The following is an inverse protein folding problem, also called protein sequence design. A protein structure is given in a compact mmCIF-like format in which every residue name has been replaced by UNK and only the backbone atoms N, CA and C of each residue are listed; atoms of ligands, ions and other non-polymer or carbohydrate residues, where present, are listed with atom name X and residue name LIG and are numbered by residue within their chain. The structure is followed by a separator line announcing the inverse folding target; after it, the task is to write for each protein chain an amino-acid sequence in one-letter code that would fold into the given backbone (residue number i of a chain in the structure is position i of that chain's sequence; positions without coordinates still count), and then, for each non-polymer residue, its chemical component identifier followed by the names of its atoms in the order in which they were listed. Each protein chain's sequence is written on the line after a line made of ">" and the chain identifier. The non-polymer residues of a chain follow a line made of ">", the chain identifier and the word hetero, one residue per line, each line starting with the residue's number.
data_IF_744421222302
#
_entry.id   IF_744421222302
#
_cell.length_a   1.000
_cell.length_b   1.000
_cell.length_c   1.000
_cell.angle_alpha   90.00
_cell.angle_beta   90.00
_cell.angle_gamma   90.00
#
_symmetry.space_group_name_H-M   'P 1'
#
loop_
_entity.id
_entity.type
_entity.pdbx_description
1 polymer ?
#
# COMPACT_ATOMS: atom_id res chain seq x y z
N UNK A 1 33.76 32.23 -35.21
CA UNK A 1 32.66 32.27 -34.26
C UNK A 1 33.29 30.63 -33.91
N UNK A 2 33.91 29.70 -33.25
CA UNK A 2 34.04 28.36 -32.86
C UNK A 2 33.12 28.51 -31.40
N UNK A 3 32.22 27.92 -31.68
CA UNK A 3 30.80 27.36 -30.58
C UNK A 3 32.29 26.26 -29.93
N UNK A 4 31.83 25.95 -28.39
CA UNK A 4 32.90 25.44 -27.88
C UNK A 4 32.23 24.06 -27.87
N UNK A 5 33.26 22.85 -27.58
CA UNK A 5 33.15 21.69 -27.58
C UNK A 5 31.95 21.09 -26.12
N UNK A 6 31.74 21.86 -25.47
CA UNK A 6 31.19 21.60 -23.96
C UNK A 6 29.81 20.74 -23.78
N UNK A 7 28.93 21.02 -25.41
CA UNK A 7 28.03 20.02 -25.08
C UNK A 7 27.51 18.83 -25.51
N UNK A 8 28.97 18.27 -26.11
CA UNK A 8 28.84 16.87 -26.69
C UNK A 8 29.44 15.89 -25.73
N UNK A 9 30.51 16.28 -25.10
CA UNK A 9 31.09 15.64 -23.61
C UNK A 9 30.42 15.05 -22.97
N UNK A 10 29.37 15.33 -22.75
CA UNK A 10 28.48 15.14 -21.23
C UNK A 10 28.15 13.42 -21.28
N UNK A 11 27.14 12.92 -22.48
CA UNK A 11 26.30 12.13 -22.48
C UNK A 11 26.85 10.76 -21.99
N UNK A 12 27.92 10.13 -22.09
CA UNK A 12 28.56 8.95 -21.69
C UNK A 12 29.36 9.33 -20.18
N UNK A 13 29.80 9.70 -19.78
CA UNK A 13 29.93 10.63 -18.71
C UNK A 13 28.65 10.77 -17.69
N UNK A 14 27.67 11.16 -18.14
CA UNK A 14 26.05 11.64 -17.66
C UNK A 14 25.73 9.74 -16.90
N UNK A 15 25.22 9.12 -18.04
CA UNK A 15 25.45 7.69 -18.75
C UNK A 15 26.32 7.02 -17.17
N UNK A 16 27.53 7.13 -16.74
CA UNK A 16 28.59 6.34 -16.14
C UNK A 16 27.49 5.98 -14.68
N UNK A 17 27.90 5.23 -14.46
CA UNK A 17 27.23 4.05 -13.23
C UNK A 17 27.78 5.14 -12.25
N UNK A 18 26.74 5.31 -11.37
CA UNK A 18 27.17 5.73 -10.13
C UNK A 18 26.86 4.77 -8.76
N UNK A 19 26.98 5.66 -7.50
CA UNK A 19 26.76 4.77 -6.66
C UNK A 19 25.55 4.31 -6.05
N UNK A 20 24.60 5.17 -6.59
CA UNK A 20 23.12 5.12 -6.66
C UNK A 20 22.95 3.75 -7.80
N UNK A 21 23.27 3.99 -8.66
CA UNK A 21 22.99 2.92 -9.34
C UNK A 21 23.53 1.59 -9.46
N UNK A 22 24.56 1.63 -8.69
CA UNK A 22 24.89 0.01 -8.12
C UNK A 22 24.04 -0.22 -6.85
N UNK A 23 23.48 0.49 -5.79
CA UNK A 23 22.87 0.33 -4.96
C UNK A 23 20.98 -0.65 -5.60
N UNK A 24 20.77 0.55 -6.36
CA UNK A 24 19.47 -0.04 -7.11
C UNK A 24 19.67 -1.15 -7.39
N UNK A 25 20.82 -1.65 -8.69
CA UNK A 25 20.93 -2.45 -9.44
C UNK A 25 20.83 -3.69 -8.00
N UNK A 26 21.42 -3.69 -7.15
CA UNK A 26 21.16 -4.68 -6.15
C UNK A 26 20.11 -5.00 -5.87
N UNK A 27 19.26 -4.05 -5.88
CA UNK A 27 18.00 -4.12 -4.53
C UNK A 27 16.36 -4.57 -5.89
N UNK A 28 16.92 -4.03 -7.27
CA UNK A 28 15.95 -4.57 -8.19
C UNK A 28 16.26 -5.76 -8.48
N UNK A 29 17.55 -6.70 -8.60
CA UNK A 29 17.86 -7.87 -8.67
C UNK A 29 17.15 -8.42 -7.72
N UNK A 30 16.95 -8.47 -6.49
CA UNK A 30 16.75 -8.91 -5.24
C UNK A 30 15.47 -9.18 -5.66
N UNK A 31 14.81 -8.16 -5.98
CA UNK A 31 13.41 -8.18 -5.92
C UNK A 31 12.48 -9.02 -7.63
N UNK A 32 13.18 -8.23 -8.31
CA UNK A 32 13.00 -9.19 -9.42
C UNK A 32 13.23 -11.06 -9.12
N UNK A 33 14.05 -11.60 -8.59
CA UNK A 33 15.02 -12.89 -8.49
C UNK A 33 13.48 -13.44 -7.58
N UNK A 34 13.03 -12.39 -6.54
CA UNK A 34 12.15 -12.74 -5.62
C UNK A 34 10.67 -13.30 -6.48
N UNK A 35 10.27 -11.98 -7.67
CA UNK A 35 8.84 -12.32 -8.20
C UNK A 35 8.76 -14.08 -8.80
N UNK A 36 10.32 -13.76 -9.29
CA UNK A 36 10.26 -15.29 -10.38
C UNK A 36 10.48 -16.55 -8.89
N UNK A 37 11.30 -16.59 -7.61
CA UNK A 37 10.79 -17.56 -6.71
C UNK A 37 9.70 -17.63 -6.71
N UNK A 38 8.77 -17.19 -6.36
CA UNK A 38 7.10 -17.01 -5.94
C UNK A 38 6.74 -17.04 -6.81
N UNK A 39 7.16 -17.93 -8.06
CA UNK A 39 6.25 -17.60 -9.36
C UNK A 39 4.94 -16.94 -9.80
N UNK A 40 5.67 -15.55 -9.72
CA UNK A 40 4.26 -14.36 -9.84
C UNK A 40 4.94 -14.44 -11.42
N UNK A 41 4.87 -15.16 -12.38
CA UNK A 41 5.29 -15.04 -13.65
C UNK A 41 4.73 -13.97 -14.10
N UNK A 42 3.15 -13.87 -14.38
CA UNK A 42 2.64 -12.66 -15.09
C UNK A 42 2.71 -11.30 -14.56
N UNK A 43 3.00 -10.89 -12.98
CA UNK A 43 3.36 -9.81 -12.40
C UNK A 43 4.67 -9.53 -13.22
N UNK A 44 5.56 -10.42 -13.21
CA UNK A 44 7.03 -10.84 -13.31
C UNK A 44 7.52 -9.79 -15.31
N UNK A 45 6.60 -10.81 -15.79
CA UNK A 45 6.32 -10.46 -17.46
C UNK A 45 5.99 -9.35 -17.76
N UNK A 46 4.53 -9.05 -17.27
CA UNK A 46 4.22 -7.49 -17.17
C UNK A 46 5.32 -6.27 -16.44
N UNK A 47 5.97 -6.67 -15.49
CA UNK A 47 7.05 -5.53 -15.05
C UNK A 47 7.96 -5.59 -15.98
N UNK A 48 8.47 -6.47 -16.87
CA UNK A 48 9.68 -6.23 -18.14
C UNK A 48 9.07 -5.88 -18.99
N UNK A 49 7.58 -5.97 -19.52
CA UNK A 49 7.02 -5.43 -20.41
C UNK A 49 7.16 -3.93 -20.71
N UNK A 50 6.26 -3.38 -19.84
CA UNK A 50 6.15 -2.30 -19.59
C UNK A 50 7.05 -1.74 -17.74
N UNK A 51 8.00 -1.90 -17.88
CA UNK A 51 8.77 -1.00 -17.08
C UNK A 51 8.24 0.62 -16.67
N UNK A 52 7.45 1.56 -17.36
CA UNK A 52 6.69 2.40 -17.24
C UNK A 52 5.57 2.45 -16.20
N UNK A 53 5.27 1.58 -16.05
CA UNK A 53 4.15 1.13 -15.19
C UNK A 53 4.92 0.31 -14.08
N UNK A 54 5.59 -0.31 -13.42
CA UNK A 54 6.13 -0.65 -12.62
C UNK A 54 6.66 -0.30 -11.38
N UNK A 55 6.17 0.19 -10.48
CA UNK A 55 6.72 0.49 -8.91
C UNK A 55 8.36 0.22 -8.97
N UNK A 56 8.61 -1.32 -9.04
CA UNK A 56 9.97 -1.80 -9.19
C UNK A 56 11.10 -0.43 -9.97
N UNK A 57 10.59 -0.42 -11.51
CA UNK A 57 11.35 0.59 -12.13
C UNK A 57 11.14 1.99 -11.61
N UNK A 58 10.13 2.41 -11.41
CA UNK A 58 10.01 3.74 -10.69
C UNK A 58 11.15 4.18 -9.51
N UNK A 59 11.09 2.82 -8.94
CA UNK A 59 12.07 2.84 -7.23
C UNK A 59 12.90 2.68 -7.58
N UNK A 60 13.31 2.43 -8.26
CA UNK A 60 15.16 1.89 -9.03
C UNK A 60 15.65 2.75 -10.37
N UNK A 61 15.04 3.92 -10.13
CA UNK A 61 14.86 5.04 -11.17
C UNK A 61 16.38 4.95 -11.87
N UNK A 62 17.27 5.16 -10.78
CA UNK A 62 18.78 4.98 -11.61
C UNK A 62 19.32 3.93 -12.30
N UNK A 63 18.55 2.70 -12.45
CA UNK A 63 18.70 1.50 -13.08
C UNK A 63 17.90 2.08 -14.37
N UNK A 64 16.82 1.80 -14.77
CA UNK A 64 15.37 2.02 -15.36
C UNK A 64 16.13 3.55 -16.64
N UNK A 65 16.81 4.34 -15.46
CA UNK A 65 16.71 5.32 -17.03
C UNK A 65 18.21 5.55 -17.78
N UNK A 66 19.25 4.30 -17.42
CA UNK A 66 20.26 3.53 -17.78
C UNK A 66 19.90 2.56 -18.61
N UNK A 67 19.64 2.57 -20.18
CA UNK A 67 19.41 1.44 -21.01
C UNK A 67 20.17 0.56 -21.65
N UNK A 68 21.42 1.25 -21.17
CA UNK A 68 22.51 -0.19 -21.01
C UNK A 68 22.58 -0.71 -20.51
N UNK A 69 21.95 -0.88 -19.19
CA UNK A 69 21.94 -1.81 -17.94
C UNK A 69 20.66 -2.58 -17.75
N UNK A 70 19.48 -1.54 -17.73
CA UNK A 70 18.16 -1.61 -18.12
C UNK A 70 17.48 -3.30 -18.60
N UNK A 71 18.20 -2.94 -19.84
CA UNK A 71 17.66 -3.45 -21.70
C UNK A 71 18.27 -4.70 -21.10
N UNK A 72 19.65 -5.12 -20.91
CA UNK A 72 20.13 -6.26 -20.43
C UNK A 72 19.61 -7.10 -19.41
N UNK A 73 18.84 -6.32 -17.90
CA UNK A 73 18.87 -6.99 -17.10
C UNK A 73 17.33 -7.72 -17.50
N UNK A 74 16.26 -6.83 -18.19
CA UNK A 74 15.18 -7.01 -19.09
C UNK A 74 15.11 -8.49 -19.37
N UNK A 75 15.92 -8.30 -20.45
CA UNK A 75 15.84 -9.53 -21.45
C UNK A 75 16.36 -11.06 -21.08
N UNK A 76 17.31 -10.97 -20.31
CA UNK A 76 17.61 -11.77 -19.23
C UNK A 76 16.43 -12.58 -18.80
N UNK A 77 16.01 -11.77 -18.13
CA UNK A 77 14.48 -12.24 -16.64
C UNK A 77 13.54 -12.63 -18.11
N UNK A 78 13.23 -12.04 -19.25
CA UNK A 78 12.66 -12.39 -20.41
C UNK A 78 12.94 -14.37 -20.65
N UNK A 79 13.81 -14.55 -20.92
CA UNK A 79 14.97 -15.63 -21.35
C UNK A 79 14.17 -16.46 -19.90
N UNK A 80 14.73 -15.87 -18.60
CA UNK A 80 14.40 -16.92 -17.25
C UNK A 80 12.85 -17.15 -17.62
N UNK A 81 11.96 -16.39 -17.49
CA UNK A 81 10.42 -17.00 -17.82
C UNK A 81 9.91 -17.91 -18.82
N UNK A 82 11.01 -17.27 -19.97
CA UNK A 82 10.72 -18.57 -21.19
C UNK A 82 11.09 -19.34 -20.71
N UNK A 83 12.15 -20.48 -19.59
CA UNK A 83 12.48 -21.74 -19.03
C UNK A 83 14.32 -21.52 -19.32
N UNK A 84 15.08 -20.32 -19.46
CA UNK A 84 16.17 -20.37 -19.39
C UNK A 84 16.79 -20.77 -17.56
N UNK A 85 17.62 -22.13 -17.82
CA UNK A 85 17.30 -23.06 -16.28
C UNK A 85 19.30 -22.89 -15.97
N UNK A 86 19.95 -22.67 -17.41
CA UNK A 86 22.09 -23.06 -17.51
C UNK A 86 22.76 -21.70 -17.12
N UNK A 87 22.83 -21.56 -15.85
CA UNK A 87 23.89 -20.60 -16.03
C UNK A 87 25.11 -20.51 -16.88
N UNK A 88 25.55 -21.49 -17.55
CA UNK A 88 26.69 -21.35 -18.82
C UNK A 88 25.84 -20.38 -19.86
N UNK A 89 24.58 -20.93 -19.61
CA UNK A 89 23.69 -19.99 -21.24
C UNK A 89 23.54 -18.55 -21.03
N UNK A 90 23.44 -17.66 -19.63
CA UNK A 90 23.17 -16.63 -18.71
C UNK A 90 24.20 -16.05 -18.87
N UNK A 91 25.60 -16.51 -18.85
CA UNK A 91 26.79 -16.01 -18.86
C UNK A 91 27.32 -15.67 -20.00
N UNK A 92 27.01 -16.47 -21.13
CA UNK A 92 27.18 -16.33 -22.61
C UNK A 92 26.52 -14.56 -23.23
N UNK A 93 25.17 -14.75 -22.79
CA UNK A 93 24.10 -13.83 -23.01
C UNK A 93 24.78 -12.55 -22.84
N UNK A 94 25.08 -12.24 -21.51
CA UNK A 94 25.47 -11.38 -21.29
C UNK A 94 26.88 -11.01 -21.52
N UNK A 95 28.26 -11.95 -21.60
CA UNK A 95 29.15 -11.88 -21.77
C UNK A 95 29.35 -10.98 -23.43
N UNK A 96 28.28 -11.89 -24.72
CA UNK A 96 27.97 -10.59 -25.56
C UNK A 96 27.31 -9.63 -25.36
N UNK A 97 26.88 -9.34 -25.15
CA UNK A 97 26.00 -8.01 -24.51
C UNK A 97 27.12 -6.76 -23.88
N UNK A 98 27.73 -7.37 -22.67
CA UNK A 98 29.09 -6.64 -22.71
C UNK A 98 30.44 -6.29 -23.66
N UNK A 99 30.49 -7.30 -24.21
CA UNK A 99 31.52 -7.15 -25.53
C UNK A 99 30.78 -5.90 -26.50
N UNK A 100 29.60 -6.18 -27.27
CA UNK A 100 28.74 -5.16 -27.51
C UNK A 100 29.06 -3.77 -27.24
N UNK A 101 28.50 -3.48 -25.73
CA UNK A 101 29.01 -2.46 -24.89
C UNK A 101 30.16 -1.92 -25.05
N UNK A 102 31.04 -2.63 -24.70
CA UNK A 102 32.10 -2.27 -24.69
C UNK A 102 33.19 -1.89 -26.49
N UNK A 103 32.16 -2.53 -26.98
CA UNK A 103 32.90 -1.74 -28.29
C UNK A 103 32.63 -0.77 -29.12
N UNK A 104 30.91 -0.25 -28.16
CA UNK A 104 30.32 0.87 -28.72
C UNK A 104 31.13 1.71 -27.76
N UNK A 105 31.38 1.42 -26.81
CA UNK A 105 32.45 3.00 -25.53
C UNK A 105 33.15 2.88 -26.32
N UNK A 106 33.93 1.89 -26.92
CA UNK A 106 35.77 2.12 -27.14
C UNK A 106 35.46 3.05 -28.57
N UNK A 107 34.31 2.71 -29.41
CA UNK A 107 33.81 3.18 -30.95
C UNK A 107 34.06 4.97 -30.53
N UNK A 108 32.53 5.13 -29.56
CA UNK A 108 32.03 6.91 -29.15
C UNK A 108 33.75 7.48 -28.64
N UNK A 109 34.27 6.68 -27.74
CA UNK A 109 35.30 7.54 -27.51
C UNK A 109 36.39 8.02 -28.38
N UNK A 110 36.88 7.19 -29.07
CA UNK A 110 37.67 6.82 -30.23
C UNK A 110 37.35 8.38 -31.13
N UNK A 111 35.90 8.09 -31.80
CA UNK A 111 35.26 9.22 -32.18
C UNK A 111 35.24 10.91 -31.88
N UNK A 112 35.27 11.11 -30.61
CA UNK A 112 34.76 12.05 -29.86
C UNK A 112 36.21 12.39 -29.66
N UNK A 113 37.32 11.58 -29.21
CA UNK A 113 38.95 12.15 -29.33
C UNK A 113 39.21 12.41 -30.80
N UNK A 114 38.76 11.98 -31.69
CA UNK A 114 39.00 12.28 -33.10
C UNK A 114 39.43 13.40 -33.63
N UNK A 115 38.21 14.39 -33.08
CA UNK A 115 38.09 15.87 -33.59
C UNK A 115 38.71 16.79 -32.32
N UNK A 116 39.48 16.67 -31.66
CA UNK A 116 40.00 17.26 -30.95
C UNK A 116 41.51 17.02 -31.02
N UNK A 117 42.45 18.53 -30.97
CA UNK A 117 44.34 18.29 -31.12
C UNK A 117 44.60 18.01 -30.12
N UNK A 118 45.96 17.85 -30.32
CA UNK A 118 46.54 16.93 -29.37
C UNK A 118 47.33 18.20 -28.09
N UNK A 119 46.44 18.20 -26.84
CA UNK A 119 46.14 18.68 -25.73
C UNK A 119 45.76 18.46 -24.68
N UNK A 120 46.55 18.55 -23.59
CA UNK A 120 46.31 18.13 -21.99
C UNK A 120 44.90 17.76 -21.60
N UNK A 121 43.93 18.98 -22.02
CA UNK A 121 42.04 18.35 -22.07
C UNK A 121 42.09 17.41 -22.62
N UNK A 122 42.84 16.73 -23.87
CA UNK A 122 42.29 15.70 -25.02
C UNK A 122 42.43 14.42 -23.64
N UNK A 123 43.59 14.34 -23.16
CA UNK A 123 44.35 13.23 -22.41
C UNK A 123 43.49 13.34 -21.02
N UNK A 124 43.17 13.89 -20.24
CA UNK A 124 42.14 14.06 -19.20
C UNK A 124 41.01 13.77 -19.43
N UNK A 125 40.39 14.22 -20.93
CA UNK A 125 39.26 13.63 -21.42
C UNK A 125 38.84 12.16 -21.47
N UNK A 126 40.52 11.28 -22.26
CA UNK A 126 40.30 10.47 -22.27
C UNK A 126 40.32 9.56 -21.47
N UNK A 127 41.02 10.03 -20.33
CA UNK A 127 41.44 8.60 -19.16
C UNK A 127 39.62 8.87 -18.45
N UNK A 128 39.52 10.21 -18.41
CA UNK A 128 37.66 10.21 -17.75
C UNK A 128 36.49 9.42 -18.49
N UNK A 129 36.88 9.13 -19.49
CA UNK A 129 35.82 8.40 -20.64
C UNK A 129 36.16 6.73 -20.47
N UNK A 130 37.42 6.48 -20.79
CA UNK A 130 37.52 5.59 -20.34
C UNK A 130 37.26 4.60 -18.88
N UNK A 131 37.51 5.24 -18.02
CA UNK A 131 37.31 5.34 -16.53
C UNK A 131 35.49 4.79 -15.89
N UNK A 132 34.62 5.59 -17.14
CA UNK A 132 33.28 5.67 -17.28
C UNK A 132 32.68 4.17 -17.94
N UNK A 133 33.43 4.21 -18.61
CA UNK A 133 33.43 2.89 -19.44
C UNK A 133 34.23 1.65 -19.34
N UNK A 134 35.06 1.20 -18.31
CA UNK A 134 35.83 0.43 -17.65
C UNK A 134 34.15 0.43 -16.43
N UNK A 135 33.93 1.17 -16.06
CA UNK A 135 33.23 0.77 -14.82
C UNK A 135 31.76 0.39 -15.32
N UNK A 136 31.15 0.83 -16.50
CA UNK A 136 29.95 0.14 -17.10
C UNK A 136 30.18 -1.34 -17.03
N UNK A 137 31.05 -1.73 -17.55
CA UNK A 137 31.63 -2.78 -18.27
C UNK A 137 31.95 -4.31 -16.90
N UNK A 138 32.03 -3.19 -15.56
CA UNK A 138 32.28 -4.40 -14.71
C UNK A 138 30.83 -3.78 -13.58
N UNK A 139 30.40 -3.20 -13.77
CA UNK A 139 28.80 -3.27 -13.38
C UNK A 139 27.70 -4.38 -14.53
N UNK A 140 27.81 -3.90 -15.72
CA UNK A 140 27.34 -5.28 -16.40
C UNK A 140 28.07 -7.33 -15.63
N UNK A 141 29.54 -6.70 -15.76
CA UNK A 141 29.54 -7.97 -14.91
C UNK A 141 28.95 -8.64 -13.54
N UNK A 142 28.78 -7.52 -12.82
CA UNK A 142 28.05 -7.87 -11.56
C UNK A 142 26.86 -8.15 -11.94
N UNK A 143 26.37 -7.67 -12.51
CA UNK A 143 24.54 -7.85 -13.17
C UNK A 143 24.49 -9.84 -14.03
N UNK A 144 25.83 -9.99 -14.70
CA UNK A 144 25.93 -11.31 -15.06
C UNK A 144 26.25 -12.45 -13.82
N UNK A 145 27.11 -11.97 -12.99
CA UNK A 145 27.43 -12.95 -12.11
C UNK A 145 26.35 -13.05 -11.05
N UNK A 146 25.35 -11.95 -10.61
CA UNK A 146 24.32 -12.28 -9.77
C UNK A 146 22.93 -12.81 -10.23
N UNK A 147 23.02 -12.54 -11.75
CA UNK A 147 22.03 -13.68 -12.74
C UNK A 147 22.53 -15.06 -12.77
N UNK A 148 23.37 -15.28 -13.23
CA UNK A 148 23.71 -17.00 -13.12
C UNK A 148 23.33 -17.16 -11.36
N UNK A 149 24.30 -16.58 -10.67
CA UNK A 149 23.71 -17.15 -9.17
C UNK A 149 22.55 -17.85 -9.21
N UNK A 150 21.26 -16.46 -9.21
CA UNK A 150 19.65 -16.86 -9.63
C UNK A 150 19.39 -18.15 -10.05
N UNK A 151 19.42 -18.18 -11.36
CA UNK A 151 19.54 -19.14 -12.29
C UNK A 151 20.43 -20.66 -11.68
N UNK A 152 21.30 -20.50 -11.10
CA UNK A 152 21.95 -21.61 -10.21
C UNK A 152 21.37 -21.70 -8.94
N UNK A 153 20.09 -21.50 -8.72
CA UNK A 153 19.18 -22.10 -7.23
C UNK A 153 19.56 -21.32 -6.53
N UNK A 154 20.53 -19.94 -6.54
CA UNK A 154 20.58 -19.33 -4.74
C UNK A 154 19.28 -18.04 -4.58
N UNK A 155 19.15 -17.76 -3.15
CA UNK A 155 18.27 -17.26 -2.82
C UNK A 155 18.21 -15.64 -3.23
N UNK A 156 17.60 -14.90 -3.51
CA UNK A 156 17.12 -13.62 -4.40
C UNK A 156 18.08 -12.54 -3.51
N UNK A 157 18.21 -12.80 -2.16
CA UNK A 157 19.56 -12.03 -1.47
C UNK A 157 21.06 -12.34 -1.79
N UNK A 158 20.97 -13.85 -2.04
CA UNK A 158 22.29 -13.96 -2.12
C UNK A 158 22.86 -13.56 -3.51
N UNK A 159 22.03 -14.04 -4.68
CA UNK A 159 21.94 -13.45 -5.89
C UNK A 159 22.90 -11.72 -6.10
N UNK A 160 21.63 -10.82 -5.54
CA UNK A 160 22.14 -9.96 -5.26
C UNK A 160 23.43 -9.43 -4.52
N UNK A 161 23.87 -10.30 -3.29
CA UNK A 161 25.02 -10.10 -3.06
C UNK A 161 26.22 -10.63 -3.98
N UNK A 162 26.35 -11.06 -4.83
CA UNK A 162 27.15 -11.64 -6.02
C UNK A 162 27.14 -10.53 -6.53
N UNK A 163 26.27 -9.60 -6.94
CA UNK A 163 26.35 -8.32 -7.54
C UNK A 163 27.35 -7.35 -7.10
N UNK A 164 26.82 -7.56 -5.31
CA UNK A 164 27.59 -6.33 -4.21
C UNK A 164 28.80 -6.71 -4.40
N UNK A 165 29.27 -8.36 -4.67
CA UNK A 165 31.04 -8.47 -4.37
C UNK A 165 31.46 -8.24 -6.03
N UNK A 166 30.92 -8.09 -6.58
CA UNK A 166 31.57 -8.09 -8.02
C UNK A 166 31.75 -6.46 -8.21
N UNK A 167 30.68 -5.73 -7.77
CA UNK A 167 31.13 -3.83 -7.95
C UNK A 167 32.59 -3.80 -7.40
N UNK A 168 32.79 -2.55 -8.05
CA UNK A 168 34.37 -2.09 -8.14
C UNK A 168 33.94 -1.56 -6.75
N UNK A 169 34.98 -1.06 -6.03
CA UNK A 169 35.26 -0.42 -4.68
C UNK A 169 34.37 0.81 -4.44
N UNK A 170 34.57 1.65 -5.61
CA UNK A 170 34.23 2.89 -5.33
C UNK A 170 32.76 2.98 -5.44
N UNK A 171 31.90 1.87 -6.15
CA UNK A 171 30.26 1.91 -6.39
C UNK A 171 29.80 0.49 -5.26
N UNK A 172 30.96 0.18 -4.90
CA UNK A 172 30.40 -1.31 -3.71
C UNK A 172 29.46 -0.58 -2.60
N UNK A 173 28.26 -0.98 -2.23
CA UNK A 173 27.61 -0.99 -1.06
C UNK A 173 28.67 -1.23 0.25
N UNK A 174 27.96 -1.24 1.62
CA UNK A 174 28.36 -1.71 2.52
C UNK A 174 27.53 -3.07 3.11
N UNK A 175 28.07 -3.79 3.67
CA UNK A 175 26.85 -5.14 3.98
C UNK A 175 25.77 -4.58 4.54
N UNK A 176 25.66 -3.81 5.69
CA UNK A 176 24.59 -2.93 6.26
C UNK A 176 23.51 -2.38 5.53
N UNK A 177 24.38 -1.25 5.07
CA UNK A 177 23.56 -0.44 3.91
C UNK A 177 22.88 -1.40 2.21
N UNK A 178 23.21 -2.61 2.07
CA UNK A 178 22.63 -3.57 1.57
C UNK A 178 21.70 -4.36 2.43
N UNK A 179 21.74 -5.08 3.73
CA UNK A 179 20.70 -5.66 4.27
C UNK A 179 19.59 -4.32 4.57
N UNK A 180 20.27 -3.20 4.92
CA UNK A 180 19.07 -2.65 5.44
C UNK A 180 18.28 -2.15 4.18
N UNK A 181 18.75 -1.86 3.03
CA UNK A 181 18.12 -1.75 1.42
C UNK A 181 16.90 -2.89 1.34
N UNK A 182 17.79 -4.07 1.53
CA UNK A 182 16.81 -5.68 1.26
C UNK A 182 15.37 -5.35 2.04
N UNK A 183 15.55 -4.67 3.37
CA UNK A 183 14.21 -5.29 4.50
C UNK A 183 13.57 -3.62 3.78
N UNK A 184 13.69 -2.86 3.77
CA UNK A 184 13.42 -1.38 2.71
C UNK A 184 13.46 -1.56 1.65
N UNK A 185 12.90 -2.61 0.60
CA UNK A 185 13.07 -2.71 -0.51
C UNK A 185 11.57 -2.58 -1.45
N UNK A 186 11.25 -2.08 -2.48
CA UNK A 186 9.89 -1.89 -3.26
C UNK A 186 9.41 -2.27 -3.02
N UNK A 187 9.63 -3.89 -3.27
CA UNK A 187 9.04 -4.99 -3.08
C UNK A 187 8.62 -5.69 -2.07
N UNK A 188 9.40 -5.29 -0.77
CA UNK A 188 8.75 -5.69 0.64
C UNK A 188 7.63 -4.63 0.85
N UNK A 189 7.50 -3.18 0.65
CA UNK A 189 7.05 -2.35 0.78
C UNK A 189 5.37 -2.55 0.45
N UNK A 190 5.29 -3.20 -0.81
CA UNK A 190 4.04 -3.36 -1.52
C UNK A 190 3.55 -5.02 -0.87
N UNK A 191 2.30 -4.61 -0.47
CA UNK A 191 0.98 -5.63 -0.02
C UNK A 191 0.66 -7.14 -1.13
N UNK A 192 0.73 -6.27 -1.96
CA UNK A 192 0.33 -7.71 -3.55
C UNK A 192 0.96 -7.22 -4.22
N UNK A 193 1.10 -8.60 -5.08
CA UNK A 193 2.17 -8.38 -6.38
C UNK A 193 1.63 -7.76 -7.52
N UNK A 194 0.34 -7.31 -7.51
CA UNK A 194 -0.86 -7.06 -8.25
C UNK A 194 -0.78 -4.86 -8.59
N UNK A 195 -0.27 -4.81 -7.01
CA UNK A 195 0.08 -3.18 -6.35
C UNK A 195 1.15 -2.95 -7.31
N UNK A 196 2.07 -3.79 -7.76
CA UNK A 196 3.02 -3.26 -7.85
C UNK A 196 2.94 -2.71 -9.74
N UNK A 197 2.20 -2.83 -10.27
CA UNK A 197 1.73 -2.30 -11.78
C UNK A 197 0.49 -1.39 -11.47
N UNK A 198 0.79 -0.52 -12.22
CA UNK A 198 0.07 0.87 -12.78
C UNK A 198 -0.97 -0.36 -13.71
N UNK A 199 -2.57 0.27 -13.67
CA UNK A 199 -3.13 0.25 -14.19
C UNK A 199 -2.86 0.62 -15.80
N UNK A 200 -4.10 -0.19 -16.86
CA UNK A 200 -3.47 0.62 -18.59
C UNK A 200 -4.12 1.35 -18.55
N UNK A 201 -4.42 2.70 -17.99
CA UNK A 201 -4.73 3.75 -18.32
C UNK A 201 -3.52 4.89 -18.68
N UNK A 202 -3.71 5.71 -19.96
CA UNK A 202 -2.39 6.37 -20.51
C UNK A 202 -2.05 7.52 -19.09
N UNK A 203 -1.68 7.12 -18.51
CA UNK A 203 -0.57 7.86 -17.76
C UNK A 203 0.80 7.70 -18.77
N UNK A 204 0.88 9.88 -19.11
CA UNK A 204 2.02 10.01 -19.51
C UNK A 204 3.54 9.74 -18.12
N UNK A 205 4.15 9.26 -18.89
CA UNK A 205 5.63 9.01 -17.96
C UNK A 205 6.54 10.33 -17.42
N UNK A 206 5.92 11.34 -18.03
CA UNK A 206 6.82 12.62 -17.81
C UNK A 206 5.82 13.93 -16.92
N UNK A 207 4.63 13.06 -16.84
CA UNK A 207 3.52 13.82 -16.24
C UNK A 207 3.88 14.16 -14.65
N UNK A 208 4.06 15.22 -13.70
CA UNK A 208 3.84 15.36 -12.24
C UNK A 208 2.61 14.11 -11.64
N UNK A 209 1.68 14.18 -12.62
CA UNK A 209 0.52 13.32 -11.74
C UNK A 209 0.63 11.78 -11.91
N UNK A 210 2.13 11.35 -12.86
CA UNK A 210 2.71 9.64 -12.89
C UNK A 210 3.64 9.89 -11.07
N UNK A 211 4.01 10.50 -11.04
CA UNK A 211 5.69 10.47 -10.50
C UNK A 211 4.68 10.97 -8.66
N UNK A 212 3.53 11.15 -8.52
CA UNK A 212 2.30 11.26 -7.61
C UNK A 212 1.74 10.22 -7.52
N UNK A 213 1.48 9.62 -8.58
CA UNK A 213 0.71 8.19 -8.66
C UNK A 213 1.69 7.16 -8.23
N UNK A 214 3.12 7.43 -8.18
CA UNK A 214 4.34 6.22 -8.65
C UNK A 214 4.45 6.44 -7.10
N UNK A 215 4.80 7.21 -6.05
CA UNK A 215 5.28 7.46 -4.96
C UNK A 215 4.44 7.12 -4.18
N UNK A 216 2.90 7.64 -4.25
CA UNK A 216 2.03 7.39 -3.18
C UNK A 216 1.84 5.52 -3.09
N UNK A 217 2.04 4.80 -4.32
CA UNK A 217 1.65 3.50 -4.37
C UNK A 217 3.15 2.73 -3.43
N UNK A 218 4.16 3.45 -3.94
CA UNK A 218 5.39 2.90 -2.52
C UNK A 218 5.35 2.90 -1.58
N UNK A 219 3.94 4.27 -0.73
CA UNK A 219 4.30 4.28 0.46
C UNK A 219 5.28 5.02 0.75
N UNK A 220 5.65 5.70 -0.25
CA UNK A 220 6.70 7.31 0.31
C UNK A 220 5.44 8.14 0.07
N UNK A 221 5.41 8.04 1.61
CA UNK A 221 4.94 9.16 2.34
C UNK A 221 6.17 9.98 1.84
N UNK A 222 5.50 11.55 1.52
CA UNK A 222 6.48 12.87 2.19
C UNK A 222 6.63 13.04 3.42
N UNK A 223 7.09 11.93 4.16
CA UNK A 223 7.60 11.88 5.69
C UNK A 223 9.28 11.35 5.50
N UNK A 224 9.72 11.08 4.85
CA UNK A 224 11.15 10.44 4.94
C UNK A 224 12.70 11.22 4.08
N UNK A 225 12.06 12.29 3.43
CA UNK A 225 12.69 13.04 2.43
C UNK A 225 12.16 14.64 3.01
N UNK A 226 12.87 15.52 4.40
CA UNK A 226 13.02 16.29 4.46
C UNK A 226 13.33 15.66 5.96
N UNK A 227 14.64 16.69 6.52
CA UNK A 227 15.40 16.49 7.76
C UNK A 227 14.00 17.32 8.34
N UNK A 228 13.37 17.18 9.78
CA UNK A 228 12.41 17.62 10.67
C UNK A 228 12.92 19.46 10.39
N UNK A 229 12.32 19.86 9.54
CA UNK A 229 12.02 21.89 10.25
C UNK A 229 10.59 21.40 10.81
N UNK A 230 10.74 22.22 11.78
CA UNK A 230 9.36 21.99 12.75
C UNK A 230 8.62 22.77 12.16
N UNK A 231 7.73 22.62 11.12
CA UNK A 231 6.82 23.02 10.34
C UNK A 231 5.84 23.30 11.70
N UNK A 232 5.82 25.12 12.12
CA UNK A 232 4.75 25.21 13.06
C UNK A 232 3.64 25.31 13.37
N UNK A 233 3.06 24.74 14.03
CA UNK A 233 2.26 24.40 14.59
C UNK A 233 1.00 25.50 14.24
N UNK A 234 0.08 25.18 13.26
CA UNK A 234 -1.01 25.74 12.24
C UNK A 234 -1.37 26.87 13.42
N UNK A 235 -0.85 28.30 13.06
CA UNK A 235 -1.23 29.47 13.88
C UNK A 235 -2.72 29.32 13.56
N UNK A 236 -3.59 29.48 15.15
CA UNK A 236 -5.15 29.58 15.23
C UNK A 236 -5.61 29.05 14.23
N UNK A 237 -5.67 27.68 14.73
CA UNK A 237 -6.61 26.61 13.49
C UNK A 237 -7.78 26.44 14.19
N UNK A 238 -8.87 26.99 15.43
CA UNK A 238 -9.65 26.99 15.49
C UNK A 238 -10.14 28.34 14.65
N UNK A 239 -9.58 29.53 15.07
CA UNK A 239 -10.35 30.28 13.57
C UNK A 239 -10.00 30.36 12.46
N UNK A 240 -8.96 29.96 12.04
CA UNK A 240 -9.09 29.39 10.40
C UNK A 240 -10.41 28.83 10.41
N UNK A 241 -10.78 27.22 10.96
CA UNK A 241 -11.79 26.43 10.91
C UNK A 241 -12.95 27.69 11.47
N UNK A 242 -13.39 28.21 11.91
CA UNK A 242 -14.17 28.86 11.88
C UNK A 242 -14.81 29.95 11.12
N UNK A 243 -13.22 30.81 10.78
CA UNK A 243 -13.61 31.85 9.09
C UNK A 243 -13.77 30.55 8.32
N UNK A 244 -13.13 28.97 7.65
CA UNK A 244 -13.77 28.58 6.71
C UNK A 244 -15.10 28.29 7.09
N UNK A 245 -15.63 27.83 8.15
CA UNK A 245 -17.24 27.47 8.63
C UNK A 245 -18.32 28.94 8.07
N UNK A 246 -17.81 29.85 8.51
CA UNK A 246 -18.61 31.48 8.06
C UNK A 246 -18.83 31.70 6.47
N UNK A 247 -17.82 30.90 5.60
CA UNK A 247 -17.60 31.46 4.48
C UNK A 247 -19.17 30.64 3.95
N UNK A 248 -19.20 29.30 3.85
CA UNK A 248 -19.94 28.34 3.86
C UNK A 248 -21.48 28.16 3.97
N UNK A 249 -21.96 29.16 4.58
CA UNK A 249 -23.49 28.74 4.91
C UNK A 249 -24.04 29.40 3.11
N UNK A 250 -24.38 28.53 2.23
CA UNK A 250 -25.39 28.64 1.36
C UNK A 250 -26.70 28.47 1.79
N UNK A 251 -27.48 28.99 1.42
CA UNK A 251 -28.78 28.98 1.42
C UNK A 251 -29.80 27.41 0.73
N UNK A 252 -28.76 26.40 0.37
CA UNK A 252 -29.09 25.64 -0.20
C UNK A 252 -29.70 23.97 0.81
N UNK A 253 -30.93 23.19 1.09
CA UNK A 253 -31.31 22.49 1.77
C UNK A 253 -30.85 20.81 1.79
N UNK A 254 -30.36 20.92 0.13
CA UNK A 254 -29.14 19.83 -0.20
C UNK A 254 -27.52 19.45 0.92
N UNK A 255 -27.15 20.56 0.54
CA UNK A 255 -26.01 20.83 1.07
C UNK A 255 -26.00 20.53 3.28
N UNK A 256 -26.90 21.25 3.31
CA UNK A 256 -27.24 21.25 4.94
C UNK A 256 -27.35 20.04 4.93
N UNK A 257 -28.47 18.96 4.64
CA UNK A 257 -28.84 17.70 4.50
C UNK A 257 -27.54 16.93 4.48
N UNK A 258 -26.42 16.80 3.31
CA UNK A 258 -25.29 16.41 3.10
C UNK A 258 -23.89 16.37 4.50
N UNK A 259 -24.70 17.76 4.80
CA UNK A 259 -23.29 18.25 6.01
C UNK A 259 -23.93 17.49 7.53
N UNK A 260 -25.12 17.64 7.60
CA UNK A 260 -25.61 17.07 9.20
C UNK A 260 -25.28 15.49 8.59
N UNK A 261 -25.50 14.87 7.85
CA UNK A 261 -25.71 13.41 7.49
C UNK A 261 -23.83 13.06 7.97
N UNK A 262 -23.48 13.26 7.38
CA UNK A 262 -21.78 13.61 7.29
C UNK A 262 -21.13 13.45 8.51
N UNK A 263 -21.64 14.53 9.60
CA UNK A 263 -21.24 15.10 10.62
C UNK A 263 -21.63 14.36 11.78
N UNK A 264 -22.96 13.39 11.94
CA UNK A 264 -23.90 12.40 12.37
C UNK A 264 -22.59 11.24 12.52
N UNK A 265 -22.29 10.61 11.63
CA UNK A 265 -21.54 9.53 10.74
C UNK A 265 -20.35 9.58 11.83
N UNK A 266 -19.62 10.45 11.41
CA UNK A 266 -17.87 10.75 12.04
C UNK A 266 -17.92 11.12 13.11
N UNK A 267 -19.14 11.66 14.08
CA UNK A 267 -18.87 11.49 15.56
C UNK A 267 -20.02 10.40 16.41
N UNK A 268 -20.54 9.81 15.15
CA UNK A 268 -20.32 8.09 15.79
C UNK A 268 -18.73 7.31 15.68
N UNK A 269 -18.68 7.27 14.94
CA UNK A 269 -17.14 6.80 14.44
C UNK A 269 -16.39 6.75 15.58
N UNK A 270 -15.74 5.31 15.56
CA UNK A 270 -14.56 5.12 17.10
C UNK A 270 -13.20 5.72 16.33
N UNK A 271 -12.48 5.94 17.00
CA UNK A 271 -11.06 6.88 17.03
C UNK A 271 -10.24 5.28 15.87
N UNK A 272 -10.00 4.27 16.12
CA UNK A 272 -9.91 3.39 15.01
C UNK A 272 -9.89 3.67 14.15
N UNK A 273 -11.46 3.11 13.63
CA UNK A 273 -12.53 3.09 12.78
C UNK A 273 -12.57 4.47 11.98
N UNK A 274 -12.20 5.56 12.62
CA UNK A 274 -12.15 7.22 12.08
C UNK A 274 -10.48 7.01 11.24
N UNK A 275 -9.54 6.37 11.93
CA UNK A 275 -7.98 5.93 11.47
C UNK A 275 -8.32 5.00 10.19
N UNK A 276 -9.07 4.51 10.20
CA UNK A 276 -8.84 3.08 9.35
C UNK A 276 -9.60 3.94 7.65
N UNK A 277 -10.92 4.68 7.94
CA UNK A 277 -11.33 5.50 7.18
C UNK A 277 -10.68 7.04 6.68
N UNK A 278 -10.16 6.87 7.43
CA UNK A 278 -8.75 7.91 7.00
C UNK A 278 -7.78 7.53 6.15
N UNK A 279 -7.61 6.09 5.99
CA UNK A 279 -6.40 5.09 4.77
C UNK A 279 -7.30 5.01 3.86
N UNK A 280 -8.88 4.89 3.81
CA UNK A 280 -9.31 4.03 2.88
C UNK A 280 -10.49 5.43 1.87
N UNK A 281 -10.27 6.54 2.24
CA UNK A 281 -10.61 7.53 1.45
C UNK A 281 -9.66 8.67 0.85
N UNK A 282 -9.60 9.13 -0.13
CA UNK A 282 -9.00 9.84 -0.49
C UNK A 282 -8.16 11.26 -0.26
N UNK A 283 -7.20 11.91 0.13
CA UNK A 283 -7.09 12.75 0.54
C UNK A 283 -7.53 14.23 0.49
N UNK A 284 -7.98 14.29 -1.00
CA UNK A 284 -8.50 15.25 -1.66
C UNK A 284 -10.34 15.39 -1.42
N UNK A 285 -10.84 14.18 -0.84
CA UNK A 285 -12.49 14.06 -1.06
C UNK A 285 -12.21 14.38 0.67
N UNK A 286 -11.33 14.39 1.64
CA UNK A 286 -11.21 14.78 3.29
C UNK A 286 -11.10 16.33 2.62
N UNK A 287 -10.79 16.98 1.65
CA UNK A 287 -9.83 18.33 1.70
C UNK A 287 -11.87 18.83 1.51
N UNK A 288 -12.30 18.38 0.77
CA UNK A 288 -13.62 18.88 0.07
C UNK A 288 -14.73 18.53 1.27
N UNK A 289 -14.93 17.35 1.60
CA UNK A 289 -16.06 16.43 1.97
C UNK A 289 -16.05 17.43 3.55
N UNK A 290 -14.76 17.65 4.01
CA UNK A 290 -14.98 18.06 5.94
C UNK A 290 -15.50 19.89 5.96
N UNK A 291 -15.50 20.44 4.35
CA UNK A 291 -15.91 21.79 4.39
C UNK A 291 -17.38 21.86 4.93
N UNK A 292 -17.22 23.32 5.26
CA UNK A 292 -18.72 23.49 6.35
C UNK A 292 -19.17 22.42 7.30
N UNK A 293 -18.72 21.32 7.77
CA UNK A 293 -18.98 20.55 9.04
C UNK A 293 -18.43 21.28 10.05
N UNK A 294 -19.72 20.75 11.45
CA UNK A 294 -19.08 21.25 12.65
C UNK A 294 -17.49 21.28 13.07
N UNK A 295 -17.02 22.58 13.63
CA UNK A 295 -15.54 22.87 13.98
C UNK A 295 -14.75 21.70 14.85
N UNK A 296 -15.87 20.59 15.96
CA UNK A 296 -15.81 20.12 16.74
C UNK A 296 -15.50 18.97 15.67
N UNK A 297 -16.02 18.71 14.65
CA UNK A 297 -15.75 17.29 13.72
C UNK A 297 -14.33 17.20 13.24
N UNK A 298 -14.16 18.38 12.39
CA UNK A 298 -13.23 18.28 11.89
C UNK A 298 -12.37 18.68 12.41
N UNK A 299 -12.23 19.19 13.64
CA UNK A 299 -10.93 19.23 14.87
C UNK A 299 -10.33 17.43 15.27
N UNK A 300 -11.99 16.83 15.56
CA UNK A 300 -11.78 15.72 15.49
C UNK A 300 -10.62 14.51 14.88
N UNK A 301 -11.12 14.98 13.54
CA UNK A 301 -10.22 14.38 12.07
C UNK A 301 -8.90 14.56 12.43
N UNK A 302 -8.72 16.37 12.64
CA UNK A 302 -7.51 16.76 12.63
C UNK A 302 -6.68 16.20 13.56
N UNK A 303 -6.56 15.83 14.74
CA UNK A 303 -6.27 15.36 15.90
C UNK A 303 -5.38 14.29 15.48
N UNK A 304 -5.94 13.14 14.48
CA UNK A 304 -5.83 12.07 13.84
C UNK A 304 -4.33 12.23 12.84
N UNK A 305 -3.96 13.38 12.43
CA UNK A 305 -3.01 13.53 11.43
C UNK A 305 -1.53 14.22 12.22
N UNK A 306 -0.89 13.89 11.36
CA UNK A 306 0.97 15.18 11.96
C UNK A 306 0.51 16.61 11.42
N UNK A 307 1.02 17.09 12.07
CA UNK A 307 1.00 18.83 12.03
C UNK A 307 1.58 19.36 10.04
N UNK A 308 1.94 18.81 9.61
CA UNK A 308 2.59 18.80 8.11
C UNK A 308 1.00 18.06 6.91
N UNK A 309 -0.18 17.04 7.49
CA UNK A 309 -0.76 16.67 6.97
C UNK A 309 -1.89 17.85 7.30
N UNK A 310 -2.24 17.84 8.64
CA UNK A 310 -3.18 19.35 9.03
C UNK A 310 -3.19 20.63 8.24
N UNK A 311 -1.85 20.84 7.87
CA UNK A 311 -1.61 22.29 7.31
C UNK A 311 -1.63 22.19 5.40
N UNK A 312 -1.63 20.75 5.17
CA UNK A 312 -1.89 20.81 3.48
C UNK A 312 -3.35 20.30 3.57
N UNK A 313 -4.10 19.66 4.38
CA UNK A 313 -5.64 19.75 4.02
C UNK A 313 -6.01 20.80 4.81
N UNK A 314 -5.56 21.84 5.68
CA UNK A 314 -6.26 23.38 5.31
C UNK A 314 -5.86 23.85 4.56
N UNK A 315 -4.76 23.83 3.68
CA UNK A 315 -4.35 24.63 2.82
C UNK A 315 -5.24 24.33 1.14
N UNK A 316 -5.58 23.02 1.33
CA UNK A 316 -6.42 22.30 0.15
C UNK A 316 -8.03 23.06 0.90
N UNK A 317 -8.66 23.00 1.81
CA UNK A 317 -10.14 23.60 2.27
C UNK A 317 -9.77 25.24 1.25
N UNK A 318 -8.41 25.91 1.66
CA UNK A 318 -8.04 27.22 1.47
C UNK A 318 -8.49 27.23 0.31
N UNK A 319 -7.99 26.59 -0.31
CA UNK A 319 -7.77 26.99 -1.94
C UNK A 319 -9.20 26.56 -2.52
N UNK A 320 -9.95 25.25 -2.47
CA UNK A 320 -11.09 25.28 -2.55
C UNK A 320 -12.08 26.37 -2.19
N UNK A 321 -12.05 27.44 -1.41
CA UNK A 321 -12.82 28.33 -0.73
C UNK A 321 -12.15 29.64 -1.90
N UNK A 322 -13.25 30.42 -2.57
CA UNK A 322 -12.68 31.86 -2.87
C UNK A 322 -12.83 32.70 -1.86
N UNK A 323 -12.45 33.92 -2.16
CA UNK A 323 -11.96 34.94 -0.76
C UNK A 323 -13.05 35.38 -0.09
N UNK A 324 -14.47 35.17 -0.62
CA UNK A 324 -15.49 35.38 -0.37
C UNK A 324 -15.82 34.36 0.70
N UNK A 325 -15.52 33.13 0.83
CA UNK A 325 -16.02 31.75 1.38
C UNK A 325 -16.92 30.98 0.15
N UNK A 326 -17.18 31.05 -0.71
CA UNK A 326 -17.81 30.83 -1.81
C UNK A 326 -17.56 29.31 -2.22
N UNK A 327 -17.92 28.12 -2.62
CA UNK A 327 -17.37 26.84 -2.73
C UNK A 327 -17.29 27.05 -4.33
N UNK A 328 -15.83 27.07 -5.21
CA UNK A 328 -16.25 26.85 -6.56
C UNK A 328 -17.37 25.87 -7.16
N UNK A 329 -17.14 24.47 -6.49
CA UNK A 329 -17.69 23.83 -7.34
C UNK A 329 -19.09 22.91 -6.21
N UNK A 330 -20.01 23.48 -5.66
CA UNK A 330 -21.27 22.98 -4.60
C UNK A 330 -21.90 21.54 -5.01
N UNK A 331 -22.00 21.27 -6.46
CA UNK A 331 -22.66 20.01 -6.50
C UNK A 331 -21.70 18.95 -6.38
N UNK A 332 -20.15 19.41 -6.56
CA UNK A 332 -18.97 18.41 -6.27
C UNK A 332 -19.03 17.87 -4.88
N UNK A 333 -19.20 18.75 -3.74
CA UNK A 333 -19.56 18.66 -2.57
C UNK A 333 -19.78 17.32 -1.85
N UNK A 334 -20.96 17.77 -2.28
CA UNK A 334 -22.74 16.49 -2.08
C UNK A 334 -22.25 15.31 -2.35
N UNK A 335 -21.28 15.14 -3.41
CA UNK A 335 -21.25 13.82 -3.99
C UNK A 335 -19.94 13.06 -3.43
N UNK A 336 -18.60 13.85 -3.27
CA UNK A 336 -17.72 13.46 -2.11
C UNK A 336 -18.28 12.86 -1.18
N UNK A 337 -18.93 13.81 -0.49
CA UNK A 337 -20.00 13.14 1.02
C UNK A 337 -20.68 12.28 1.24
N UNK A 338 -20.92 11.91 0.05
CA UNK A 338 -21.86 10.54 -0.43
C UNK A 338 -21.25 9.53 -0.54
N UNK A 339 -20.04 9.51 -1.13
CA UNK A 339 -18.99 8.67 -1.34
C UNK A 339 -18.12 8.21 -0.18
N UNK A 340 -17.60 9.11 1.17
CA UNK A 340 -17.42 9.33 2.59
C UNK A 340 -18.32 8.36 2.79
N UNK A 341 -19.76 9.09 3.22
CA UNK A 341 -21.05 8.25 3.76
C UNK A 341 -20.66 6.59 2.86
N UNK A 342 -20.68 6.17 1.45
CA UNK A 342 -20.96 4.90 0.99
C UNK A 342 -19.66 4.03 1.97
N UNK A 343 -18.58 4.38 1.79
CA UNK A 343 -17.36 4.36 2.31
C UNK A 343 -17.79 3.58 3.94
N UNK A 344 -18.38 4.55 4.65
CA UNK A 344 -18.67 4.00 5.90
C UNK A 344 -19.53 3.22 6.05
N UNK A 345 -21.06 2.70 5.67
CA UNK A 345 -21.59 2.47 5.48
C UNK A 345 -21.39 0.77 4.86
N UNK A 346 -20.78 0.74 3.98
CA UNK A 346 -20.11 -0.34 2.95
C UNK A 346 -19.54 -0.95 4.09
N UNK A 347 -18.63 -0.04 5.07
CA UNK A 347 -17.30 -0.90 5.94
C UNK A 347 -18.38 -1.07 7.55
N UNK A 348 -19.37 -0.11 7.79
CA UNK A 348 -20.01 -1.23 8.87
C UNK A 348 -19.47 0.30 10.07
N UNK A 349 -18.26 1.46 9.77
CA UNK A 349 -17.48 1.58 10.92
C UNK A 349 -18.37 2.60 11.51
N UNK A 350 -19.75 2.84 11.30
CA UNK A 350 -20.30 4.15 12.56
C UNK A 350 -20.69 3.06 13.78
N UNK A 351 -21.35 2.27 13.77
CA UNK A 351 -21.98 1.38 14.49
C UNK A 351 -21.91 -0.20 15.22
N UNK A 352 -20.17 -0.30 14.76
CA UNK A 352 -19.15 -1.59 14.50
C UNK A 352 -20.12 -2.52 13.43
N UNK A 353 -20.78 -2.23 12.66
CA UNK A 353 -21.24 -3.61 11.78
C UNK A 353 -22.84 -3.58 12.06
N UNK A 354 -23.50 -2.77 13.11
CA UNK A 354 -25.27 -3.43 13.03
C UNK A 354 -26.01 -2.77 11.96
N UNK A 355 -25.97 -1.81 11.47
CA UNK A 355 -26.52 -1.26 10.12
C UNK A 355 -26.10 -2.20 8.90
N UNK A 356 -25.43 -2.82 8.56
CA UNK A 356 -24.94 -3.76 7.86
C UNK A 356 -25.98 -5.00 8.21
N UNK A 357 -25.67 -5.33 9.75
CA UNK A 357 -26.24 -6.41 10.44
C UNK A 357 -27.55 -6.66 9.70
N UNK A 358 -28.24 -5.51 10.49
CA UNK A 358 -29.77 -4.98 10.22
C UNK A 358 -30.50 -5.30 8.42
N UNK A 359 -29.06 -5.45 7.34
CA UNK A 359 -29.49 -5.11 6.16
C UNK A 359 -29.85 -6.78 5.93
N UNK A 360 -28.92 -8.03 6.14
CA UNK A 360 -28.99 -9.21 5.91
C UNK A 360 -29.25 -10.25 7.11
N UNK A 361 -29.47 -9.71 8.47
CA UNK A 361 -30.07 -10.82 9.47
C UNK A 361 -31.48 -11.19 9.33
N UNK A 362 -31.98 -12.32 9.77
CA UNK A 362 -33.35 -12.91 10.04
C UNK A 362 -34.10 -11.75 11.03
N UNK A 363 -35.09 -11.49 10.58
CA UNK A 363 -35.92 -11.49 11.94
C UNK A 363 -35.79 -11.91 13.25
N UNK A 364 -35.82 -11.77 14.77
CA UNK A 364 -35.45 -12.16 15.71
C UNK A 364 -36.31 -13.49 16.02
N UNK A 365 -35.92 -14.53 15.61
CA UNK A 365 -36.03 -15.98 15.26
C UNK A 365 -35.22 -17.05 16.91
N UNK A 366 -34.34 -16.50 17.55
CA UNK A 366 -33.14 -17.37 18.06
C UNK A 366 -33.89 -17.07 19.37
N UNK A 367 -33.08 -18.51 20.30
CA UNK A 367 -33.82 -18.83 21.53
C UNK A 367 -33.02 -17.36 22.72
N UNK A 368 -33.80 -17.17 23.48
CA UNK A 368 -33.48 -16.41 23.97
C UNK A 368 -32.35 -16.49 25.28
N UNK A 369 -32.25 -17.95 25.38
CA UNK A 369 -31.23 -18.22 26.05
C UNK A 369 -29.85 -18.26 25.09
N UNK A 370 -29.56 -18.01 24.18
CA UNK A 370 -28.28 -17.69 23.58
C UNK A 370 -28.27 -16.31 23.76
N UNK A 371 -29.24 -15.43 23.49
CA UNK A 371 -28.87 -14.01 23.91
C UNK A 371 -28.63 -14.11 25.03
N UNK A 372 -29.06 -14.57 25.92
CA UNK A 372 -28.15 -14.39 27.47
C UNK A 372 -27.26 -14.97 27.60
N UNK A 373 -26.13 -14.96 26.53
CA UNK A 373 -24.57 -14.98 26.59
C UNK A 373 -24.19 -13.96 26.45
N UNK A 374 -25.06 -13.13 25.85
CA UNK A 374 -23.74 -11.84 25.72
C UNK A 374 -24.17 -10.73 26.62
N UNK A 375 -25.27 -10.98 28.10
CA UNK A 375 -24.77 -10.41 28.82
C UNK A 375 -23.56 -10.73 30.28
N UNK A 376 -23.09 -11.92 29.48
CA UNK A 376 -21.74 -12.68 29.99
C UNK A 376 -20.74 -12.02 30.26
N UNK A 377 -19.65 -12.17 31.11
CA UNK A 377 -18.32 -11.10 31.16
C UNK A 377 -17.54 -11.56 30.00
N UNK A 378 -16.79 -10.65 29.70
CA UNK A 378 -15.82 -10.46 28.29
C UNK A 378 -15.33 -11.67 28.74
N UNK A 379 -14.67 -12.25 30.07
CA UNK A 379 -13.96 -13.16 29.58
C UNK A 379 -14.32 -14.64 29.00
N UNK A 380 -15.83 -14.67 28.99
CA UNK A 380 -16.34 -15.64 29.18
C UNK A 380 -16.78 -16.00 27.57
N UNK A 381 -16.95 -14.69 26.91
CA UNK A 381 -17.74 -14.00 25.47
C UNK A 381 -16.25 -14.87 24.62
N UNK A 382 -15.11 -14.63 25.31
CA UNK A 382 -13.65 -14.86 24.76
C UNK A 382 -13.57 -16.03 24.79
N UNK A 383 -13.87 -16.96 25.68
CA UNK A 383 -14.29 -18.05 25.58
C UNK A 383 -14.78 -19.22 25.15
N UNK A 384 -16.08 -18.78 24.40
CA UNK A 384 -17.03 -19.08 23.70
C UNK A 384 -16.09 -18.87 21.73
N UNK A 385 -15.71 -17.65 21.89
CA UNK A 385 -14.93 -17.86 21.01
C UNK A 385 -13.55 -18.75 20.23
N UNK A 386 -13.15 -18.77 21.51
CA UNK A 386 -12.37 -20.04 21.36
C UNK A 386 -12.68 -21.76 20.98
N UNK A 387 -13.67 -21.79 21.70
CA UNK A 387 -14.20 -23.32 21.70
C UNK A 387 -15.56 -23.91 20.70
N UNK A 388 -15.83 -22.68 20.17
CA UNK A 388 -17.29 -22.80 19.18
C UNK A 388 -16.38 -22.45 17.13
N UNK A 389 -16.76 -23.22 16.44
CA UNK A 389 -16.55 -23.11 15.38
C UNK A 389 -17.17 -21.59 14.53
N UNK A 390 -16.42 -21.18 13.64
CA UNK A 390 -16.38 -19.52 13.21
C UNK A 390 -17.24 -19.60 12.66
N UNK A 391 -18.08 -20.71 11.47
CA UNK A 391 -19.31 -20.58 10.80
C UNK A 391 -20.29 -20.77 11.24
N UNK A 392 -20.30 -22.29 12.78
CA UNK A 392 -21.45 -22.00 13.40
C UNK A 392 -21.63 -21.30 14.19
N UNK A 393 -20.98 -19.98 14.47
CA UNK A 393 -21.02 -18.88 15.38
C UNK A 393 -21.54 -18.22 14.31
N UNK A 394 -21.08 -17.70 13.30
CA UNK A 394 -21.87 -16.36 12.02
C UNK A 394 -23.59 -17.38 11.48
N UNK A 395 -23.94 -18.58 11.80
CA UNK A 395 -25.01 -19.13 11.39
C UNK A 395 -26.32 -18.47 13.04
N UNK A 396 -25.46 -18.90 14.20
CA UNK A 396 -26.05 -18.50 15.32
C UNK A 396 -26.42 -16.99 15.14
N UNK A 397 -25.43 -16.21 14.91
CA UNK A 397 -25.70 -14.70 15.52
C UNK A 397 -26.54 -14.45 13.99
N UNK A 398 -26.92 -14.42 13.00
CA UNK A 398 -28.04 -14.51 11.90
C UNK A 398 -29.20 -14.44 12.50
N UNK A 399 -29.86 -14.81 13.47
CA UNK A 399 -31.22 -15.14 14.28
C UNK A 399 -31.23 -14.27 15.53
N UNK A 400 -29.90 -13.48 15.65
CA UNK A 400 -30.04 -12.66 17.02
C UNK A 400 -30.47 -11.04 16.84
N UNK A 401 -30.50 -10.28 17.73
CA UNK A 401 -30.68 -9.03 17.61
C UNK A 401 -29.56 -8.19 17.20
N UNK A 402 -28.94 -7.32 16.06
CA UNK A 402 -28.22 -6.47 15.94
C UNK A 402 -27.38 -6.03 17.16
N UNK A 403 -27.97 -5.31 18.43
CA UNK A 403 -26.67 -5.42 19.43
C UNK A 403 -26.30 -6.76 19.71
N UNK A 404 -27.12 -7.76 19.93
CA UNK A 404 -26.23 -8.72 20.51
C UNK A 404 -25.38 -9.25 19.30
N UNK A 405 -25.46 -9.59 18.48
CA UNK A 405 -24.61 -9.53 17.06
C UNK A 405 -23.39 -8.64 17.50
N UNK A 406 -23.66 -7.02 17.50
CA UNK A 406 -22.08 -5.87 17.51
C UNK A 406 -21.65 -6.97 18.83
N UNK A 407 -22.24 -7.28 20.12
CA UNK A 407 -21.67 -7.44 21.43
C UNK A 407 -20.42 -8.82 21.26
N UNK A 408 -21.01 -9.47 20.52
CA UNK A 408 -20.04 -10.79 20.16
C UNK A 408 -18.90 -10.30 19.13
N UNK A 409 -19.11 -9.67 18.14
CA UNK A 409 -18.49 -9.19 17.10
C UNK A 409 -17.11 -8.25 17.45
N UNK A 410 -17.67 -7.51 18.56
CA UNK A 410 -16.48 -6.80 19.23
C UNK A 410 -15.28 -7.32 19.86
N UNK A 411 -15.48 -8.51 20.11
CA UNK A 411 -14.72 -9.67 20.52
C UNK A 411 -13.40 -9.86 19.46
N UNK A 412 -13.96 -9.79 18.27
CA UNK A 412 -13.02 -9.96 17.40
C UNK A 412 -12.17 -8.68 16.64
N UNK A 413 -10.72 -9.13 16.24
CA UNK A 413 -10.08 -7.94 15.61
C UNK A 413 -10.76 -7.16 14.68
N UNK A 414 -10.72 -6.06 13.95
CA UNK A 414 -11.13 -5.44 13.02
C UNK A 414 -10.70 -6.14 11.55
N UNK A 415 -10.21 -7.01 11.35
CA UNK A 415 -10.14 -8.07 10.38
C UNK A 415 -10.95 -9.33 10.09
N UNK A 416 -10.85 -10.25 11.31
CA UNK A 416 -11.61 -11.29 12.03
C UNK A 416 -13.12 -10.51 11.54
N UNK A 417 -13.67 -9.81 12.58
CA UNK A 417 -15.09 -8.54 12.53
C UNK A 417 -15.16 -8.71 11.13
N UNK A 418 -14.80 -7.83 10.22
CA UNK A 418 -15.21 -8.04 8.55
C UNK A 418 -15.57 -9.11 8.04
N UNK A 419 -14.43 -10.24 8.41
CA UNK A 419 -14.31 -11.45 7.23
C UNK A 419 -15.65 -12.05 7.99
N UNK A 420 -15.64 -11.92 9.44
CA UNK A 420 -17.42 -12.60 9.70
C UNK A 420 -18.67 -12.38 9.40
N UNK A 421 -18.79 -10.61 9.11
CA UNK A 421 -19.55 -10.18 8.41
C UNK A 421 -19.95 -10.00 7.12
N UNK A 422 -19.07 -10.71 6.25
CA UNK A 422 -19.09 -10.87 5.01
C UNK A 422 -18.83 -12.20 4.58
N UNK A 423 -18.36 -13.27 5.93
CA UNK A 423 -19.40 -14.64 5.67
C UNK A 423 -20.47 -14.74 6.07
N UNK A 424 -21.43 -14.18 7.20
CA UNK A 424 -22.56 -14.21 7.51
C UNK A 424 -23.88 -13.53 6.34
N UNK A 425 -23.23 -12.33 5.69
CA UNK A 425 -23.89 -12.16 4.26
C UNK A 425 -23.53 -13.10 3.30
N UNK A 426 -22.76 -13.82 3.14
CA UNK A 426 -22.86 -15.15 2.13
C UNK A 426 -23.98 -15.91 2.24
N UNK A 427 -23.63 -16.38 3.89
CA UNK A 427 -24.63 -17.31 4.61
C UNK A 427 -26.06 -17.20 4.87
N UNK A 428 -26.28 -15.72 4.71
CA UNK A 428 -27.73 -15.10 4.71
C UNK A 428 -28.87 -15.96 3.94
N UNK A 429 -28.21 -15.89 2.60
CA UNK A 429 -28.99 -16.02 1.77
C UNK A 429 -29.52 -18.14 1.47
N UNK A 430 -28.77 -18.88 2.00
CA UNK A 430 -28.70 -20.63 1.97
C UNK A 430 -29.29 -20.56 3.10
N UNK A 431 -29.37 -19.82 4.62
CA UNK A 431 -29.63 -20.81 6.13
C UNK A 431 -31.22 -20.35 6.10
N UNK A 432 -32.02 -21.29 6.92
CA UNK A 432 -33.28 -21.22 7.12
C UNK A 432 -33.18 -21.32 8.47
N UNK A 433 -34.38 -20.34 9.33
CA UNK A 433 -34.86 -19.87 10.51
C UNK A 433 -34.74 -21.18 11.54
N UNK A 434 -35.24 -22.38 11.16
CA UNK A 434 -35.13 -23.93 11.81
C UNK A 434 -33.41 -24.11 11.92
N UNK A 435 -32.21 -23.97 10.77
CA UNK A 435 -31.18 -24.45 11.24
C UNK A 435 -30.68 -23.23 12.47
N UNK A 436 -30.85 -21.99 12.23
CA UNK A 436 -30.47 -20.97 13.13
C UNK A 436 -31.08 -21.51 14.45
N UNK A 437 -32.08 -21.35 14.92
CA UNK A 437 -32.69 -22.42 16.21
C UNK A 437 -31.43 -23.83 16.55
N UNK A 438 -31.72 -24.30 15.73
CA UNK A 438 -30.86 -25.57 16.02
C UNK A 438 -29.23 -25.37 16.46
N UNK A 439 -28.89 -24.99 15.60
CA UNK A 439 -27.20 -24.32 15.98
C UNK A 439 -27.27 -23.63 17.32
N UNK A 440 -28.08 -22.36 17.28
CA UNK A 440 -27.79 -21.74 18.86
C UNK A 440 -28.32 -22.76 19.96
N UNK A 441 -29.30 -23.80 20.04
CA UNK A 441 -29.39 -24.56 21.04
C UNK A 441 -28.58 -25.45 20.87
N UNK A 442 -27.40 -25.99 19.96
CA UNK A 442 -26.45 -26.69 20.01
C UNK A 442 -25.11 -25.98 21.12
N UNK A 443 -24.91 -24.83 20.90
CA UNK A 443 -24.05 -23.59 21.38
C UNK A 443 -24.01 -23.85 22.95
N UNK A 444 -25.59 -23.37 22.73
CA UNK A 444 -26.04 -23.05 24.54
C UNK A 444 -25.93 -24.32 25.26
N UNK A 445 -26.12 -25.71 24.78
CA UNK A 445 -26.01 -26.59 25.01
C UNK A 445 -24.58 -26.87 25.65
N UNK A 446 -23.39 -26.52 25.13
CA UNK A 446 -21.97 -27.03 24.61
C UNK A 446 -21.60 -25.78 26.10
N UNK A 447 -22.42 -24.50 26.02
CA UNK A 447 -22.05 -23.63 27.15
C UNK A 447 -22.18 -23.96 28.61
N UNK A 448 -22.95 -24.83 28.82
CA UNK A 448 -23.77 -25.30 30.28
C UNK A 448 -22.72 -26.23 30.49
N UNK A 449 -22.26 -25.80 31.91
CA UNK A 449 -21.08 -26.76 32.39
C UNK A 449 -22.13 -27.59 33.49
N UNK A 450 -21.44 -28.81 33.34
CA UNK A 450 -22.29 -29.96 33.70
C UNK A 450 -22.96 -29.93 35.15
N UNK A 451 -22.11 -28.94 36.10
CA UNK A 451 -22.61 -28.72 37.48
C UNK A 451 -24.06 -27.60 37.25
N UNK A 452 -24.32 -26.72 35.99
CA UNK A 452 -25.96 -26.18 35.99
C UNK A 452 -26.60 -27.34 35.44
N UNK A 453 -26.22 -28.55 34.45
CA UNK A 453 -26.91 -29.57 34.65
C UNK A 453 -27.39 -30.17 35.63
N UNK A 454 -26.13 -30.38 36.54
CA UNK A 454 -26.56 -30.99 37.74
C UNK A 454 -27.15 -30.31 39.05
N UNK A 455 -27.50 -29.09 39.03
CA UNK A 455 -28.00 -28.36 39.39
C UNK A 455 -29.36 -28.03 39.46
N UNK A 456 -29.87 -28.47 37.94
CA UNK A 456 -31.62 -28.33 37.68
C UNK A 456 -31.84 -30.33 38.07
N UNK A 457 -30.49 -30.96 37.62
CA UNK A 457 -31.39 -32.14 37.99
C UNK A 457 -31.46 -32.79 40.00
N UNK A 458 -30.56 -31.22 40.43
CA UNK A 458 -30.62 -31.39 42.00
C UNK A 458 -31.90 -30.67 42.16
N UNK A 459 -32.18 -30.00 41.74
CA UNK A 459 -33.62 -29.10 41.89
C UNK A 459 -35.10 -29.97 41.51
N UNK A 460 -34.89 -30.92 40.42
CA UNK A 460 -35.88 -31.85 40.10
C UNK A 460 -35.64 -32.89 41.09
N UNK A 461 -34.89 -33.35 42.08
CA UNK A 461 -34.42 -34.37 42.90
C UNK A 461 -35.32 -33.78 44.17
N UNK A 462 -34.97 -32.54 44.19
CA UNK A 462 -35.27 -31.86 45.49
C UNK A 462 -36.86 -31.49 45.93
N UNK A 463 -37.23 -31.48 45.27
CA UNK A 463 -39.19 -31.25 44.45
C UNK A 463 -39.63 -32.58 45.29
N UNK A 464 -40.60 -32.66 46.57
CA UNK A 464 -41.13 -33.79 47.16
C UNK A 464 -42.61 -33.59 46.43
N UNK A 465 -42.69 -34.28 45.58
CA UNK A 465 -43.74 -34.95 45.16
C UNK A 465 -43.90 -35.75 43.56
N UNK A 466 -43.58 -36.77 43.69
CA UNK A 466 -44.32 -37.95 43.02
C UNK A 466 -44.53 -39.18 44.43
#
# INVERSE_FOLDING_TARGET
>A
MTSAPAEADIDLITLAPTRETARDLCLLINDLCHLDKMRQIVVLEDTLDHPERSLLFYAYRHVRDRAWLAEPLRDIFRHITLGLTEQVQVERLLDSRIAAVGEDDRRYIRDTLAGMADTPAREDLRERLNDAAADKVLVLRALRNALAAHVGGYTPQVSADYARFSLPKHLRLGYDEFLDGINNSAGKRIRSPNEMLLPVDPIDPTTTDYDDQMARRLGENFEDEEEDEPVEAPPDLEARLVAIAKGWATDDSDWHRSVDRLAEYLEMIGKPALMELLRLVDKNDWGVGLLGLPTTVVRRVFSLMSNRAQALLLRDMEEESDFDGICRTPGAVSKVRESIIDVIEQRGLADGGAALLKTFMHPHVGCDAFDALAQKEDAELNSLWRNIEKDRMGIALLGTTAEVAVRFLDRLSERARQMMLDDMKNLSGSVTASDIEKIQKEIVGSCRPLEDVLADIRELLASPGA
#
